data_IF_660227659820
#
_entry.id   IF_660227659820
#
_cell.length_a   1.000
_cell.length_b   1.000
_cell.length_c   1.000
_cell.angle_alpha   90.00
_cell.angle_beta   90.00
_cell.angle_gamma   90.00
#
_symmetry.space_group_name_H-M   'P 1'
#
loop_
_entity.id
_entity.type
_entity.pdbx_description
1 polymer ?
#
# COMPACT_ATOMS: atom_id res chain seq x y z
N UNK A 1 8.75 50.91 48.91
CA UNK A 1 8.52 49.72 47.98
C UNK A 1 8.41 49.66 46.54
N UNK A 2 9.58 48.66 46.61
CA UNK A 2 9.79 48.00 44.81
C UNK A 2 9.16 46.79 44.73
N UNK A 3 8.57 47.38 43.61
CA UNK A 3 7.92 46.81 42.44
C UNK A 3 8.78 45.82 42.00
N UNK A 4 8.42 44.34 42.31
CA UNK A 4 9.12 43.61 41.63
C UNK A 4 8.29 43.19 40.41
N UNK A 5 8.91 44.10 39.25
CA UNK A 5 8.38 43.41 37.84
C UNK A 5 8.76 41.93 37.82
N UNK A 6 7.93 41.11 37.74
CA UNK A 6 7.76 39.49 37.23
C UNK A 6 7.59 39.75 35.86
N UNK A 7 8.76 39.90 34.78
CA UNK A 7 9.07 39.67 33.89
C UNK A 7 8.93 38.17 33.56
N UNK A 8 7.52 37.72 33.25
CA UNK A 8 7.42 36.29 32.42
C UNK A 8 8.17 35.82 31.25
N UNK A 9 9.87 36.19 31.30
CA UNK A 9 10.56 35.56 30.53
C UNK A 9 9.67 34.04 30.05
N UNK A 10 9.61 33.99 28.71
CA UNK A 10 9.00 32.85 28.28
C UNK A 10 10.72 32.26 27.94
N UNK A 11 10.77 30.95 28.41
CA UNK A 11 12.06 30.22 29.17
C UNK A 11 12.73 30.04 27.24
N UNK A 12 13.93 30.51 27.27
CA UNK A 12 14.94 30.40 25.74
C UNK A 12 14.66 28.67 25.06
N UNK A 13 14.22 27.81 26.28
CA UNK A 13 14.33 26.07 25.57
C UNK A 13 12.69 26.18 24.96
N UNK A 14 12.05 27.32 24.70
CA UNK A 14 10.43 27.08 24.68
C UNK A 14 10.13 26.48 22.63
N UNK A 15 10.97 28.14 22.23
CA UNK A 15 12.13 27.95 20.49
C UNK A 15 12.39 27.13 20.22
N UNK A 16 13.23 26.13 20.22
CA UNK A 16 13.66 25.08 19.66
C UNK A 16 12.72 24.08 20.26
N UNK A 17 12.08 24.12 21.21
CA UNK A 17 11.53 22.86 21.30
C UNK A 17 9.89 22.97 20.25
N UNK A 18 9.05 24.12 19.82
CA UNK A 18 8.01 24.31 19.25
C UNK A 18 8.93 24.20 17.91
N UNK A 19 10.23 24.72 17.27
CA UNK A 19 10.37 24.20 16.27
C UNK A 19 10.66 22.93 15.66
N UNK A 20 10.93 22.15 16.60
CA UNK A 20 11.22 20.57 16.57
C UNK A 20 10.01 20.16 16.73
N UNK A 21 8.98 20.21 17.10
CA UNK A 21 7.51 20.34 17.28
C UNK A 21 7.00 20.46 15.82
N UNK A 22 7.00 21.15 15.33
CA UNK A 22 6.86 22.05 13.98
C UNK A 22 7.67 20.83 12.80
N UNK A 23 8.91 20.77 12.84
CA UNK A 23 9.57 20.06 11.86
C UNK A 23 9.00 18.64 12.15
N UNK A 24 8.71 18.00 13.23
CA UNK A 24 8.38 16.77 13.21
C UNK A 24 6.81 16.45 12.66
N UNK A 25 5.87 17.45 13.09
CA UNK A 25 4.85 17.82 12.68
C UNK A 25 4.24 17.57 11.20
N UNK A 26 5.11 18.31 10.39
CA UNK A 26 5.41 18.54 9.24
C UNK A 26 5.75 17.05 8.13
N UNK A 27 6.93 16.62 8.97
CA UNK A 27 7.50 15.25 8.68
C UNK A 27 6.31 14.28 8.88
N UNK A 28 5.74 14.46 9.76
CA UNK A 28 4.26 13.40 9.60
C UNK A 28 3.53 13.45 8.71
N UNK A 29 3.04 14.95 8.54
CA UNK A 29 1.52 15.20 7.61
C UNK A 29 2.33 14.77 6.16
N UNK A 30 3.56 15.35 5.52
CA UNK A 30 3.96 15.10 4.58
C UNK A 30 4.42 13.50 4.05
N UNK A 31 4.80 12.71 5.10
CA UNK A 31 4.64 11.62 4.79
C UNK A 31 3.45 10.50 4.49
N UNK A 32 2.12 10.95 5.39
CA UNK A 32 1.05 10.79 5.02
C UNK A 32 0.45 10.74 4.17
N UNK A 33 1.04 12.53 3.72
CA UNK A 33 0.07 12.56 2.50
C UNK A 33 0.77 12.10 1.06
N UNK A 34 2.66 11.63 1.18
CA UNK A 34 2.76 10.98 -0.09
C UNK A 34 2.19 9.64 -0.31
N UNK A 35 2.15 8.74 1.18
CA UNK A 35 1.46 7.51 1.42
C UNK A 35 -0.17 7.53 0.91
N UNK A 36 -0.81 8.84 0.80
CA UNK A 36 -2.13 8.29 0.38
C UNK A 36 -2.09 8.61 -1.15
N UNK A 37 -1.35 9.26 -1.71
CA UNK A 37 -0.92 9.77 -3.06
C UNK A 37 -0.36 8.36 -3.78
N UNK A 38 0.92 7.56 -2.76
CA UNK A 38 0.92 5.92 -3.92
C UNK A 38 -0.16 4.95 -3.66
N UNK A 39 -1.06 4.91 -2.65
CA UNK A 39 -2.65 4.24 -2.79
C UNK A 39 -3.07 4.63 -3.79
N UNK A 40 -3.69 5.69 -4.00
CA UNK A 40 -4.61 6.21 -5.38
C UNK A 40 -3.69 5.90 -6.42
N UNK A 41 -2.86 5.87 -6.72
CA UNK A 41 -1.67 5.32 -7.91
C UNK A 41 -2.20 4.02 -7.98
N UNK A 42 -1.75 3.14 -7.09
CA UNK A 42 -1.99 1.39 -7.12
C UNK A 42 -3.06 1.33 -7.80
N UNK A 43 -4.14 1.97 -6.55
CA UNK A 43 -5.65 1.53 -7.11
C UNK A 43 -6.29 1.86 -8.37
N UNK A 44 -5.61 2.66 -8.66
CA UNK A 44 -5.75 3.29 -10.17
C UNK A 44 -5.22 2.14 -11.33
N UNK A 45 -3.87 1.92 -10.80
CA UNK A 45 -3.50 0.93 -11.85
C UNK A 45 -3.98 -0.59 -11.59
N UNK A 46 -4.24 -1.14 -10.34
CA UNK A 46 -5.72 -2.38 -10.30
C UNK A 46 -6.82 -2.13 -10.90
N UNK A 47 -7.38 -1.37 -10.69
CA UNK A 47 -8.67 -0.78 -11.69
C UNK A 47 -7.94 -0.96 -13.48
N UNK A 48 -7.45 -0.55 -13.62
CA UNK A 48 -7.12 -0.73 -14.71
C UNK A 48 -6.80 -1.90 -15.50
N UNK A 49 -6.33 -2.97 -14.09
CA UNK A 49 -5.98 -4.67 -15.18
C UNK A 49 -7.31 -5.21 -14.47
N UNK A 50 -8.26 -4.74 -14.08
CA UNK A 50 -9.41 -5.12 -13.55
C UNK A 50 -9.98 -5.04 -15.02
N UNK A 51 -10.37 -4.19 -15.33
CA UNK A 51 -10.90 -3.82 -16.74
C UNK A 51 -10.28 -4.33 -18.13
N UNK A 52 -8.88 -4.46 -17.76
CA UNK A 52 -8.15 -5.40 -19.13
C UNK A 52 -8.52 -6.65 -18.63
N UNK A 53 -8.57 -7.64 -17.64
CA UNK A 53 -9.01 -8.97 -17.28
C UNK A 53 -10.35 -9.24 -17.62
N UNK A 54 -11.23 -7.77 -17.21
CA UNK A 54 -12.66 -8.27 -17.92
C UNK A 54 -13.09 -8.07 -19.24
N UNK A 55 -11.75 -7.00 -20.18
CA UNK A 55 -11.75 -7.28 -21.41
C UNK A 55 -11.63 -8.49 -22.10
N UNK A 56 -10.57 -8.40 -21.22
CA UNK A 56 -9.77 -10.42 -22.23
C UNK A 56 -10.74 -11.10 -22.03
N UNK A 57 -11.65 -11.60 -20.76
CA UNK A 57 -12.61 -12.22 -20.75
C UNK A 57 -13.86 -12.35 -21.98
N UNK A 58 -14.23 -11.15 -21.73
CA UNK A 58 -15.22 -10.64 -22.51
C UNK A 58 -15.11 -11.17 -24.36
N UNK A 59 -14.14 -11.08 -24.69
CA UNK A 59 -13.74 -11.61 -25.93
C UNK A 59 -13.07 -12.70 -26.09
N UNK A 60 -12.45 -13.68 -24.85
CA UNK A 60 -12.93 -15.46 -24.56
C UNK A 60 -13.99 -15.58 -25.16
N UNK A 61 -14.40 -15.01 -24.00
CA UNK A 61 -16.59 -15.57 -24.29
C UNK A 61 -16.73 -15.18 -25.94
N UNK A 62 -16.61 -14.51 -26.74
CA UNK A 62 -16.72 -13.72 -27.61
C UNK A 62 -16.50 -15.03 -28.45
N UNK A 63 -14.93 -15.07 -28.60
CA UNK A 63 -14.70 -16.09 -29.29
C UNK A 63 -15.15 -17.71 -29.28
N UNK A 64 -15.16 -18.49 -28.07
CA UNK A 64 -15.87 -19.21 -27.83
C UNK A 64 -17.49 -19.43 -28.32
N UNK A 65 -17.86 -18.64 -28.45
CA UNK A 65 -19.12 -18.67 -28.76
C UNK A 65 -19.42 -18.39 -30.51
N UNK A 66 -18.55 -17.79 -30.85
CA UNK A 66 -18.45 -17.77 -32.35
C UNK A 66 -18.42 -18.97 -33.13
N UNK A 67 -19.62 -18.64 -34.09
CA UNK A 67 -19.95 -19.92 -35.46
C UNK A 67 -18.80 -20.54 -35.62
N UNK A 68 -17.70 -19.79 -36.21
CA UNK A 68 -16.48 -20.26 -37.19
C UNK A 68 -15.24 -19.83 -35.89
N UNK A 69 -14.14 -20.03 -36.57
CA UNK A 69 -13.16 -19.96 -35.49
C UNK A 69 -12.42 -18.56 -36.48
N UNK A 70 -12.26 -17.33 -35.59
CA UNK A 70 -12.19 -15.87 -35.95
C UNK A 70 -11.03 -15.80 -35.31
N UNK A 71 -9.62 -15.81 -36.27
CA UNK A 71 -7.99 -15.54 -36.49
C UNK A 71 -8.29 -13.95 -36.07
N UNK A 72 -8.99 -13.31 -36.15
CA UNK A 72 -8.80 -11.90 -35.44
C UNK A 72 -8.98 -11.92 -34.40
N UNK A 73 -9.47 -12.33 -33.68
CA UNK A 73 -10.14 -12.22 -31.83
C UNK A 73 -8.61 -13.23 -31.62
N UNK A 74 -8.16 -14.37 -32.09
CA UNK A 74 -7.37 -14.94 -31.43
C UNK A 74 -5.87 -14.08 -31.56
N UNK A 75 -5.64 -13.58 -32.10
CA UNK A 75 -4.45 -12.47 -32.17
C UNK A 75 -4.63 -11.61 -31.23
N UNK A 76 -5.91 -10.71 -31.21
CA UNK A 76 -6.54 -9.60 -30.25
C UNK A 76 -6.44 -10.05 -28.52
N UNK A 77 -6.62 -11.41 -28.68
CA UNK A 77 -6.55 -12.36 -27.29
C UNK A 77 -5.08 -11.83 -26.74
N UNK A 78 -4.47 -13.05 -27.79
CA UNK A 78 -3.04 -13.07 -27.60
C UNK A 78 -2.02 -11.72 -27.16
N UNK A 79 -2.22 -10.89 -28.15
CA UNK A 79 -1.89 -9.22 -28.01
C UNK A 79 -2.23 -8.98 -26.35
N UNK A 80 -3.53 -8.73 -25.97
CA UNK A 80 -4.00 -8.56 -24.83
C UNK A 80 -3.86 -9.26 -23.37
N UNK A 81 -3.60 -10.62 -23.72
CA UNK A 81 -2.46 -11.47 -22.57
C UNK A 81 -1.53 -11.02 -22.46
N UNK A 82 -0.65 -10.73 -23.54
CA UNK A 82 0.67 -10.25 -23.36
C UNK A 82 1.01 -8.61 -22.61
N UNK A 83 -0.29 -7.94 -23.19
CA UNK A 83 0.32 -6.23 -22.15
C UNK A 83 -0.58 -6.83 -20.58
N UNK A 84 -1.68 -7.66 -20.61
CA UNK A 84 -1.98 -7.69 -19.12
C UNK A 84 -0.60 -8.27 -18.09
N UNK A 85 0.14 -9.29 -18.91
CA UNK A 85 1.11 -9.67 -18.67
C UNK A 85 2.40 -9.20 -18.12
N UNK A 86 2.68 -7.86 -19.28
CA UNK A 86 3.61 -6.66 -18.86
C UNK A 86 2.66 -5.59 -17.69
N UNK A 87 1.57 -4.97 -18.11
CA UNK A 87 0.88 -4.83 -16.82
C UNK A 87 1.12 -5.47 -15.52
N UNK A 88 0.49 -6.75 -15.14
CA UNK A 88 1.13 -7.55 -13.93
C UNK A 88 2.86 -7.40 -13.45
N UNK A 89 3.20 -7.51 -14.08
CA UNK A 89 5.06 -7.24 -14.19
C UNK A 89 5.57 -6.19 -13.38
N UNK A 90 4.91 -4.91 -14.25
CA UNK A 90 5.01 -3.86 -13.72
C UNK A 90 4.63 -3.34 -12.48
N UNK A 91 3.88 -4.01 -12.04
CA UNK A 91 3.58 -3.72 -10.14
C UNK A 91 4.07 -4.67 -9.54
N UNK A 92 5.62 -5.33 -9.90
CA UNK A 92 6.55 -5.20 -8.53
C UNK A 92 5.95 -6.27 -7.59
N UNK A 93 5.32 -7.31 -8.03
CA UNK A 93 3.99 -8.46 -7.03
C UNK A 93 5.40 -9.41 -7.07
N UNK A 94 6.80 -9.05 -6.46
CA UNK A 94 7.75 -9.88 -6.57
C UNK A 94 7.53 -12.01 -6.29
N UNK A 95 6.41 -11.72 -5.31
CA UNK A 95 6.16 -13.20 -5.01
C UNK A 95 4.85 -13.38 -4.67
N UNK A 96 4.16 -12.85 -5.83
CA UNK A 96 2.31 -13.10 -5.79
C UNK A 96 1.80 -14.33 -6.04
N UNK A 97 0.76 -14.60 -5.08
CA UNK A 97 -0.02 -16.02 -4.83
C UNK A 97 -0.51 -15.80 -6.53
N UNK A 98 -0.94 -14.81 -7.10
CA UNK A 98 -1.46 -14.30 -8.03
C UNK A 98 -1.02 -15.36 -9.51
N UNK A 99 0.15 -15.17 -9.53
CA UNK A 99 0.75 -15.95 -10.67
C UNK A 99 0.23 -17.30 -11.05
N UNK A 100 -0.42 -17.86 -10.03
CA UNK A 100 -1.06 -19.27 -10.39
C UNK A 100 -1.86 -18.95 -11.50
N UNK A 101 -3.18 -18.19 -10.55
CA UNK A 101 -4.47 -17.85 -10.91
C UNK A 101 -4.57 -17.14 -12.33
N UNK A 102 -3.27 -16.40 -12.45
CA UNK A 102 -2.94 -15.91 -13.96
C UNK A 102 -2.78 -16.92 -14.93
N UNK A 103 -2.06 -18.07 -14.32
CA UNK A 103 -1.88 -19.37 -15.69
C UNK A 103 -3.18 -19.98 -15.94
N UNK A 104 -3.71 -20.12 -14.73
CA UNK A 104 -5.41 -20.48 -14.36
C UNK A 104 -6.45 -19.82 -15.76
N UNK A 105 -6.28 -18.93 -15.67
CA UNK A 105 -6.82 -18.06 -16.36
C UNK A 105 -6.50 -17.85 -17.78
N UNK A 106 -5.50 -17.81 -18.18
CA UNK A 106 -4.90 -18.30 -19.41
C UNK A 106 -5.09 -20.12 -19.90
N UNK A 107 -4.98 -20.25 -19.35
CA UNK A 107 -5.03 -21.56 -19.43
C UNK A 107 -6.46 -21.91 -19.80
N UNK A 108 -7.37 -21.75 -19.12
CA UNK A 108 -8.98 -21.69 -18.94
C UNK A 108 -9.53 -21.43 -20.54
N UNK A 109 -8.77 -19.86 -21.31
CA UNK A 109 -9.10 -19.38 -22.13
C UNK A 109 -8.30 -20.22 -23.61
N UNK A 110 -7.07 -20.77 -23.74
CA UNK A 110 -6.44 -21.44 -24.27
C UNK A 110 -6.51 -22.77 -24.64
N UNK A 111 -6.80 -23.93 -23.97
CA UNK A 111 -6.19 -25.35 -23.75
C UNK A 111 -7.10 -25.99 -24.87
N UNK A 112 -8.37 -25.88 -24.77
CA UNK A 112 -9.36 -26.50 -25.20
C UNK A 112 -9.77 -26.49 -26.61
N UNK A 113 -10.01 -24.99 -26.96
CA UNK A 113 -10.67 -24.45 -28.23
C UNK A 113 -10.36 -23.68 -28.97
N UNK A 114 -9.09 -23.23 -28.37
CA UNK A 114 -8.52 -21.99 -29.05
C UNK A 114 -7.56 -22.54 -30.09
N UNK A 115 -7.26 -21.84 -30.87
CA UNK A 115 -6.86 -22.14 -32.19
C UNK A 115 -6.72 -23.62 -33.03
N UNK A 116 -7.65 -24.74 -32.67
CA UNK A 116 -7.70 -26.00 -32.76
C UNK A 116 -8.11 -26.52 -34.43
N UNK A 117 -8.06 -26.87 -35.01
CA UNK A 117 -8.54 -27.38 -36.74
C UNK A 117 -9.97 -27.57 -36.20
N UNK A 118 -10.20 -27.93 -34.77
CA UNK A 118 -11.82 -28.92 -34.64
C UNK A 118 -12.35 -27.71 -33.29
N UNK A 119 -12.43 -26.38 -33.98
CA UNK A 119 -13.00 -25.68 -33.23
C UNK A 119 -14.72 -25.68 -33.25
N UNK A 120 -15.29 -25.81 -32.13
CA UNK A 120 -16.45 -26.09 -31.42
C UNK A 120 -17.20 -24.96 -31.35
N UNK A 121 -18.45 -23.90 -31.61
CA UNK A 121 -18.68 -23.24 -30.65
C UNK A 121 -19.32 -23.92 -29.64
N UNK A 122 -19.24 -23.29 -28.61
CA UNK A 122 -19.49 -23.28 -26.85
C UNK A 122 -21.07 -22.55 -26.92
N UNK A 123 -21.91 -23.59 -26.13
CA UNK A 123 -22.88 -22.51 -26.05
C UNK A 123 -23.38 -22.20 -24.80
N UNK A 124 -24.39 -21.50 -24.12
CA UNK A 124 -24.23 -21.29 -22.25
C UNK A 124 -24.30 -22.32 -21.81
N UNK A 125 -23.30 -21.97 -20.88
CA UNK A 125 -23.54 -23.13 -19.60
C UNK A 125 -22.51 -24.15 -20.11
N UNK A 126 -21.67 -24.41 -21.41
CA UNK A 126 -20.51 -25.07 -21.54
C UNK A 126 -19.53 -25.32 -20.60
N UNK A 127 -18.72 -25.90 -19.72
CA UNK A 127 -17.54 -25.77 -18.91
C UNK A 127 -16.91 -25.09 -19.06
N UNK A 128 -16.30 -24.88 -20.80
CA UNK A 128 -15.20 -23.66 -20.87
C UNK A 128 -15.62 -22.30 -20.46
N UNK A 129 -16.90 -22.37 -20.48
CA UNK A 129 -17.02 -20.34 -20.65
C UNK A 129 -17.27 -20.32 -18.76
N UNK A 130 -17.65 -21.16 -18.43
CA UNK A 130 -17.91 -21.46 -16.76
C UNK A 130 -16.59 -21.17 -16.69
N UNK A 131 -15.87 -22.47 -16.47
CA UNK A 131 -14.18 -22.32 -16.33
C UNK A 131 -13.48 -20.90 -16.71
N UNK A 132 -13.99 -20.27 -17.49
CA UNK A 132 -12.96 -18.54 -18.27
C UNK A 132 -13.81 -17.93 -17.03
N UNK A 133 -14.77 -17.67 -16.57
CA UNK A 133 -15.39 -16.99 -15.81
C UNK A 133 -14.91 -17.22 -14.22
N UNK A 134 -14.64 -18.39 -13.78
CA UNK A 134 -14.61 -19.01 -12.59
C UNK A 134 -13.20 -18.43 -11.93
N UNK A 135 -12.01 -18.50 -13.34
CA UNK A 135 -10.70 -18.22 -12.97
C UNK A 135 -10.22 -16.90 -13.54
N UNK A 136 -11.16 -15.99 -13.78
CA UNK A 136 -11.18 -14.70 -13.95
C UNK A 136 -11.56 -14.21 -12.68
N UNK A 137 -13.02 -14.87 -11.77
CA UNK A 137 -12.80 -13.72 -10.58
C UNK A 137 -11.68 -14.40 -9.51
N UNK A 138 -11.30 -15.82 -9.37
CA UNK A 138 -10.22 -16.05 -8.72
C UNK A 138 -9.18 -15.26 -8.97
N UNK A 139 -8.61 -14.79 -9.98
CA UNK A 139 -7.56 -14.03 -10.59
C UNK A 139 -7.85 -12.30 -10.01
N UNK A 140 -8.90 -11.95 -10.06
CA UNK A 140 -9.11 -10.53 -9.35
C UNK A 140 -8.87 -10.71 -8.14
N UNK A 141 -9.96 -11.80 -7.14
CA UNK A 141 -9.71 -11.91 -5.72
C UNK A 141 -8.63 -12.24 -5.35
N UNK A 142 -7.29 -12.90 -5.68
CA UNK A 142 -6.00 -12.98 -5.89
C UNK A 142 -5.09 -11.81 -5.46
N UNK A 143 -5.65 -10.46 -6.86
CA UNK A 143 -4.99 -9.53 -7.03
C UNK A 143 -5.59 -8.59 -6.22
N UNK A 144 -6.77 -8.44 -5.37
CA UNK A 144 -7.29 -8.01 -4.27
C UNK A 144 -6.89 -8.57 -2.84
N UNK A 145 -6.38 -9.33 -2.88
CA UNK A 145 -5.75 -9.91 -1.41
C UNK A 145 -4.22 -9.37 -1.30
N UNK A 146 -3.36 -9.62 -2.65
CA UNK A 146 -2.27 -9.30 -2.68
C UNK A 146 -1.77 -7.63 -2.54
N UNK A 147 -2.76 -6.66 -3.13
CA UNK A 147 -3.01 -5.12 -3.11
C UNK A 147 -3.32 -4.96 -1.14
N UNK A 148 -4.07 -5.64 -0.73
CA UNK A 148 -4.37 -5.81 0.60
C UNK A 148 -3.09 -6.03 1.54
N UNK A 149 -2.38 -7.10 0.88
CA UNK A 149 -1.15 -7.22 1.63
C UNK A 149 0.07 -6.57 1.83
N UNK A 150 0.27 -6.01 0.68
CA UNK A 150 1.09 -4.47 0.41
C UNK A 150 0.85 -3.67 1.05
N UNK A 151 0.03 -3.37 1.17
CA UNK A 151 -0.39 -2.21 1.93
C UNK A 151 -0.25 -2.39 3.66
N UNK A 152 -1.33 -3.84 3.81
CA UNK A 152 -0.72 -4.15 5.43
C UNK A 152 0.90 -4.18 5.55
N UNK A 153 1.73 -5.45 4.84
CA UNK A 153 3.13 -5.53 5.28
C UNK A 153 3.86 -4.64 4.86
N UNK A 154 3.57 -3.46 4.31
CA UNK A 154 4.77 -2.35 3.94
C UNK A 154 4.76 -1.59 5.03
N UNK A 155 3.79 -1.28 5.29
CA UNK A 155 3.74 -0.57 7.02
C UNK A 155 4.81 -0.72 8.08
N UNK A 156 5.00 -2.13 8.21
CA UNK A 156 6.22 -2.39 9.33
C UNK A 156 7.35 -3.03 8.39
N UNK A 157 7.81 -2.90 7.07
CA UNK A 157 8.81 -3.85 6.56
C UNK A 157 9.23 -2.18 6.34
N UNK A 158 8.73 -1.34 5.73
CA UNK A 158 9.29 -0.19 5.46
C UNK A 158 9.86 0.93 5.96
N UNK A 159 8.87 1.16 7.21
CA UNK A 159 9.68 2.06 7.79
C UNK A 159 10.46 0.98 8.56
N UNK A 160 10.90 -0.35 9.13
CA UNK A 160 11.78 -0.43 10.01
C UNK A 160 13.13 -0.64 8.92
N UNK A 161 13.08 -1.00 7.60
CA UNK A 161 14.27 -0.83 6.63
C UNK A 161 14.88 0.56 6.06
N UNK A 162 14.14 1.41 5.87
CA UNK A 162 14.05 2.86 6.12
C UNK A 162 14.76 3.29 7.52
N UNK A 163 14.55 2.70 8.93
CA UNK A 163 15.12 3.24 9.70
C UNK A 163 16.10 2.03 10.11
N UNK A 164 16.75 1.09 9.38
CA UNK A 164 17.79 0.23 8.91
C UNK A 164 18.88 1.12 8.14
N UNK A 165 18.26 1.53 7.20
CA UNK A 165 19.23 2.28 5.99
C UNK A 165 19.86 3.34 6.37
N UNK A 166 19.01 4.17 7.22
CA UNK A 166 19.20 4.93 7.74
C UNK A 166 19.90 5.16 8.57
N UNK A 167 20.31 3.89 9.69
CA UNK A 167 21.25 3.35 10.55
C UNK A 167 22.53 2.65 9.55
N UNK A 168 22.07 2.28 8.52
CA UNK A 168 23.61 1.54 8.02
C UNK A 168 24.10 2.73 7.28
N UNK A 169 23.86 3.58 6.86
CA UNK A 169 24.65 4.59 5.68
C UNK A 169 25.20 5.85 6.54
N UNK A 170 25.46 5.98 7.86
CA UNK A 170 26.14 6.25 9.21
C UNK A 170 26.07 7.98 8.65
N UNK A 171 24.74 8.34 8.48
CA UNK A 171 24.42 10.18 9.08
C UNK A 171 24.55 10.19 10.39
N UNK A 172 24.60 11.39 10.57
CA UNK A 172 24.36 11.70 12.38
C UNK A 172 23.07 11.40 13.10
N UNK A 173 21.64 11.10 12.06
CA UNK A 173 20.71 10.49 12.74
C UNK A 173 20.99 8.70 13.13
N UNK A 174 21.96 8.65 12.49
CA UNK A 174 21.91 6.84 13.28
C UNK A 174 22.80 6.93 14.94
N UNK A 175 23.63 7.88 14.86
CA UNK A 175 24.06 8.54 16.26
C UNK A 175 22.93 8.79 17.14
N UNK A 176 22.44 9.34 16.82
CA UNK A 176 20.81 9.89 17.22
C UNK A 176 19.87 8.40 17.58
N UNK A 177 19.96 7.73 16.89
CA UNK A 177 18.70 6.41 16.94
C UNK A 177 19.25 5.26 17.96
N UNK A 178 20.70 5.30 17.71
CA UNK A 178 21.21 4.41 18.77
C UNK A 178 21.58 4.96 20.08
N UNK A 179 21.27 6.13 19.99
CA UNK A 179 21.57 6.90 21.71
C UNK A 179 20.00 6.64 21.93
N UNK A 180 19.04 6.46 21.07
CA UNK A 180 17.87 6.61 21.44
C UNK A 180 17.21 5.32 21.82
N UNK A 181 17.87 4.39 21.45
CA UNK A 181 17.92 2.67 21.20
C UNK A 181 18.40 2.08 22.57
N UNK A 182 19.75 2.63 23.22
CA UNK A 182 20.63 2.52 24.31
C UNK A 182 19.64 3.06 25.73
N UNK A 183 19.61 4.30 25.08
CA UNK A 183 18.46 5.34 26.47
C UNK A 183 17.10 4.96 26.27
N UNK A 184 16.58 3.91 25.24
CA UNK A 184 14.64 3.77 25.23
C UNK A 184 14.13 3.77 26.59
N UNK A 185 14.83 3.05 27.40
CA UNK A 185 14.14 3.08 28.62
C UNK A 185 14.37 4.12 29.56
N UNK A 186 15.76 5.46 29.29
CA UNK A 186 15.22 6.48 30.07
C UNK A 186 14.68 7.88 29.47
N UNK A 187 14.52 7.60 27.85
CA UNK A 187 13.61 8.49 27.50
C UNK A 187 12.08 8.30 27.33
N UNK A 188 11.17 6.80 27.42
CA UNK A 188 10.55 6.68 27.87
C UNK A 188 10.15 6.99 29.71
N UNK A 189 11.17 7.12 30.54
CA UNK A 189 11.05 7.91 31.82
C UNK A 189 11.03 8.89 31.47
N UNK A 190 12.13 9.59 30.96
CA UNK A 190 11.90 11.03 30.50
C UNK A 190 10.68 11.31 30.12
N UNK A 191 10.26 11.14 29.45
CA UNK A 191 9.09 11.40 28.64
C UNK A 191 7.42 11.06 29.62
N UNK A 192 7.97 10.69 30.22
CA UNK A 192 6.07 9.48 30.97
C UNK A 192 6.43 10.89 32.39
N UNK A 193 7.93 11.24 32.52
CA UNK A 193 8.00 12.17 33.83
C UNK A 193 7.84 13.93 33.99
N UNK A 194 8.22 14.01 32.15
CA UNK A 194 7.63 15.31 31.26
C UNK A 194 6.19 15.27 31.05
N UNK A 195 5.44 14.52 30.78
CA UNK A 195 3.96 14.00 30.97
C UNK A 195 3.29 14.48 32.29
N UNK A 196 3.77 13.68 33.26
CA UNK A 196 3.68 13.98 34.47
C UNK A 196 3.77 15.15 35.26
N UNK A 197 5.10 15.54 34.91
CA UNK A 197 4.86 17.20 35.76
C UNK A 197 4.23 18.29 34.88
N UNK A 198 3.91 17.92 33.92
CA UNK A 198 3.12 18.86 32.67
C UNK A 198 1.43 18.58 33.28
N UNK A 199 0.84 17.36 33.81
CA UNK A 199 -0.70 16.98 34.13
C UNK A 199 -0.57 16.88 36.02
N UNK A 200 0.42 17.09 36.50
CA UNK A 200 0.01 18.09 38.26
C UNK A 200 0.17 19.24 38.02
N UNK A 201 1.28 20.07 37.25
CA UNK A 201 1.18 21.42 36.90
C UNK A 201 -0.26 22.07 36.45
N UNK A 202 -1.33 21.10 35.50
CA UNK A 202 -2.23 21.11 34.83
C UNK A 202 -3.58 21.08 36.11
N UNK A 203 -3.08 20.26 36.52
CA UNK A 203 -4.00 19.82 38.26
C UNK A 203 -3.85 20.99 38.73
N UNK A 204 -2.74 21.46 39.05
CA UNK A 204 -2.91 22.24 40.27
C UNK A 204 -3.44 23.71 39.65
N UNK A 205 -2.94 23.95 38.42
CA UNK A 205 -3.90 25.37 38.09
C UNK A 205 -5.38 25.14 37.92
N UNK A 206 -6.38 23.78 38.01
CA UNK A 206 -7.27 23.76 38.36
C UNK A 206 -7.82 24.03 39.96
N UNK A 207 -7.06 23.67 40.68
CA UNK A 207 -7.48 24.61 41.69
C UNK A 207 -7.70 26.08 42.12
N UNK A 208 -8.35 26.36 42.18
CA UNK A 208 -8.92 28.10 42.40
C UNK A 208 -8.08 28.20 44.00
N UNK A 209 -6.99 29.41 43.98
CA UNK A 209 -6.80 29.71 44.80
C UNK A 209 -7.84 30.64 45.92
N UNK A 210 -7.95 29.75 47.16
CA UNK A 210 -8.59 30.96 48.19
C UNK A 210 -8.63 32.15 48.24
N UNK A 211 -9.34 32.75 48.08
CA UNK A 211 -9.04 34.40 48.09
C UNK A 211 -9.87 34.53 49.38
#
# INVERSE_FOLDING_TARGET
MPGQSQGSGIPFWFYPVTWALVVIGWLIVNWQNNRREERKELRAALSQIYEDIGTVQKKALKYHKSISRDQKLETKIIIMQKKLSEHLSFLRLRNSSFVSEYSDFIDAITLENFESVAFVQQTQGSPILDNIIDTAIELESALELEFAMLFRKGFITKTFTLVRQVLEEGAPVGQAMEFIYQYREAIITFFAYLFFVLFIGYVVSLVPTPQ
#
